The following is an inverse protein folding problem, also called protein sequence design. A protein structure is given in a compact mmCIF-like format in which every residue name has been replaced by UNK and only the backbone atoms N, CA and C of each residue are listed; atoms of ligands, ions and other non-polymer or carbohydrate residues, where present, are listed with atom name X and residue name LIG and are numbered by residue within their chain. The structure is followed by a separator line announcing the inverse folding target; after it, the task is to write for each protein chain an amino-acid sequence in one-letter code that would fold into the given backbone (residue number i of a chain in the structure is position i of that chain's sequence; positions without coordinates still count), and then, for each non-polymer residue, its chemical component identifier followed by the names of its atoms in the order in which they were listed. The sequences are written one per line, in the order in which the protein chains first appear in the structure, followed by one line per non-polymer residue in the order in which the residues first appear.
data_IF_720707707647
#
_entry.id   IF_720707707647
#
_cell.length_a   1.000
_cell.length_b   1.000
_cell.length_c   1.000
_cell.angle_alpha   90.00
_cell.angle_beta   90.00
_cell.angle_gamma   90.00
#
_symmetry.space_group_name_H-M   'P 1'
#
loop_
_entity.id
_entity.type
_entity.pdbx_description
1 polymer ?
#
# COMPACT_ATOMS: atom_id res chain seq x y z
N UNK A 1 -10.81 0.96 -20.30
CA UNK A 1 -10.96 -0.20 -19.21
C UNK A 1 -9.63 -1.18 -19.71
N UNK A 2 -9.25 -2.22 -18.83
CA UNK A 2 -8.13 -3.22 -19.02
C UNK A 2 -9.20 -3.96 -19.94
N UNK A 3 -8.48 -4.61 -20.97
CA UNK A 3 -8.81 -5.20 -21.94
C UNK A 3 -7.31 -6.35 -22.04
N UNK A 4 -7.06 -8.12 -21.66
CA UNK A 4 -6.83 -9.32 -22.23
C UNK A 4 -5.92 -8.88 -23.72
N UNK A 5 -7.31 -8.40 -24.66
CA UNK A 5 -6.76 -9.08 -26.19
C UNK A 5 -5.96 -7.57 -26.75
N UNK A 6 -5.44 -6.37 -25.57
CA UNK A 6 -5.06 -5.60 -26.21
C UNK A 6 -3.61 -5.11 -25.90
N UNK A 7 -3.56 -6.13 -24.95
CA UNK A 7 -2.00 -6.22 -24.19
C UNK A 7 -1.38 -7.19 -23.64
N UNK A 8 -0.43 -7.33 -23.39
CA UNK A 8 0.08 -8.53 -22.65
C UNK A 8 0.36 -8.41 -21.13
N UNK A 9 0.15 -6.72 -20.99
CA UNK A 9 0.07 -6.00 -19.50
C UNK A 9 -0.96 -5.90 -19.18
N UNK A 10 -2.28 -6.46 -19.66
CA UNK A 10 -3.53 -6.14 -19.20
C UNK A 10 -3.88 -7.87 -18.82
N UNK A 11 -3.76 -7.85 -17.65
CA UNK A 11 -3.75 -9.95 -17.48
C UNK A 11 -4.93 -9.96 -17.07
N UNK A 12 -5.99 -8.66 -16.66
CA UNK A 12 -7.36 -8.91 -16.28
C UNK A 12 -8.22 -7.94 -16.72
N UNK A 13 -9.26 -7.98 -17.24
CA UNK A 13 -10.17 -7.09 -18.16
C UNK A 13 -11.47 -7.18 -17.25
N UNK A 14 -11.81 -5.45 -17.05
CA UNK A 14 -12.94 -5.76 -16.24
C UNK A 14 -13.25 -3.73 -16.68
N UNK A 15 -14.43 -3.56 -16.43
CA UNK A 15 -14.95 -2.58 -16.75
C UNK A 15 -15.52 -1.72 -15.46
N UNK A 16 -15.66 -2.87 -13.86
CA UNK A 16 -16.02 -2.47 -12.84
C UNK A 16 -14.44 -2.23 -11.82
N UNK A 17 -14.84 -0.81 -11.45
CA UNK A 17 -13.98 -0.66 -10.33
C UNK A 17 -14.37 -1.42 -9.16
N UNK A 18 -12.71 -0.68 -8.06
CA UNK A 18 -13.27 -1.72 -6.82
C UNK A 18 -12.45 -3.75 -6.93
N UNK A 19 -12.27 -3.88 -8.06
CA UNK A 19 -12.09 -5.79 -8.13
C UNK A 19 -10.65 -6.25 -8.33
N UNK A 20 -9.81 -5.10 -8.28
CA UNK A 20 -8.03 -5.66 -8.72
C UNK A 20 -7.91 -6.27 -7.45
N UNK A 21 -8.44 -5.97 -6.21
CA UNK A 21 -7.68 -6.78 -5.09
C UNK A 21 -8.16 -8.38 -5.18
N UNK A 22 -9.79 -8.36 -4.85
CA UNK A 22 -10.15 -10.00 -5.24
C UNK A 22 -9.41 -10.42 -6.48
N UNK A 23 -9.05 -9.99 -7.77
CA UNK A 23 -8.41 -10.80 -8.52
C UNK A 23 -7.05 -11.16 -8.73
N UNK A 24 -6.21 -9.99 -8.12
CA UNK A 24 -5.00 -9.90 -7.85
C UNK A 24 -5.06 -11.15 -6.56
N UNK A 25 -5.74 -11.18 -5.60
CA UNK A 25 -5.74 -12.63 -4.74
C UNK A 25 -6.36 -13.54 -5.57
N UNK A 26 -7.08 -13.79 -6.38
CA UNK A 26 -7.47 -14.79 -7.14
C UNK A 26 -5.90 -15.69 -7.83
N UNK A 27 -5.47 -14.05 -8.43
CA UNK A 27 -3.98 -14.94 -9.32
C UNK A 27 -2.66 -15.22 -8.24
N UNK A 28 -2.84 -14.72 -7.07
CA UNK A 28 -1.76 -15.18 -5.94
C UNK A 28 -2.09 -16.89 -5.71
N UNK A 29 -3.62 -17.02 -4.91
CA UNK A 29 -3.74 -18.53 -4.80
C UNK A 29 -3.41 -19.65 -5.96
N UNK A 30 -4.05 -19.40 -7.26
CA UNK A 30 -3.69 -19.76 -8.40
C UNK A 30 -2.06 -19.90 -8.61
N UNK A 31 -1.16 -19.16 -8.93
CA UNK A 31 -0.16 -19.37 -9.01
C UNK A 31 0.56 -20.27 -7.40
N UNK A 32 0.15 -19.62 -6.43
CA UNK A 32 0.87 -20.71 -5.28
C UNK A 32 0.09 -22.63 -4.88
N UNK A 33 -1.20 -22.53 -5.96
CA UNK A 33 -1.41 -24.02 -6.08
C UNK A 33 -1.37 -24.62 -7.24
N UNK A 34 -0.33 -23.63 -8.38
CA UNK A 34 0.79 -24.44 -9.22
C UNK A 34 1.80 -24.44 -9.17
N UNK A 35 2.04 -23.95 -7.67
CA UNK A 35 3.53 -23.73 -7.31
C UNK A 35 4.79 -23.46 -7.87
N UNK A 36 4.25 -21.88 -8.65
CA UNK A 36 4.63 -21.07 -10.22
C UNK A 36 5.20 -19.78 -9.20
N UNK A 37 5.61 -19.99 -8.05
CA UNK A 37 5.99 -19.02 -7.51
C UNK A 37 7.36 -18.89 -7.82
N UNK A 38 8.16 -17.56 -8.51
CA UNK A 38 9.20 -17.53 -8.63
C UNK A 38 9.76 -18.30 -9.96
N UNK A 39 9.30 -18.75 -10.19
CA UNK A 39 9.18 -19.45 -11.51
C UNK A 39 8.83 -19.08 -12.74
N UNK A 40 7.55 -19.42 -13.24
CA UNK A 40 6.69 -18.57 -14.57
C UNK A 40 5.54 -17.74 -14.22
N UNK A 41 5.54 -17.25 -12.67
CA UNK A 41 4.45 -16.49 -12.18
C UNK A 41 5.18 -15.55 -11.30
N UNK A 42 5.48 -14.10 -11.28
CA UNK A 42 6.13 -13.34 -10.26
C UNK A 42 5.13 -13.07 -8.70
N UNK A 43 5.09 -12.00 -8.76
CA UNK A 43 4.48 -11.30 -7.43
C UNK A 43 3.06 -10.89 -8.06
N UNK A 44 1.91 -10.84 -7.19
CA UNK A 44 0.49 -10.10 -7.75
C UNK A 44 0.25 -8.73 -7.33
N UNK A 45 -0.08 -8.07 -8.06
CA UNK A 45 -0.32 -6.78 -7.61
C UNK A 45 -1.48 -5.76 -8.06
N UNK A 46 -2.41 -5.69 -7.05
CA UNK A 46 -3.28 -4.89 -7.04
C UNK A 46 -3.08 -3.39 -6.94
N UNK A 47 -3.44 -2.48 -7.94
CA UNK A 47 -3.59 -0.83 -8.03
C UNK A 47 -4.74 -0.57 -7.87
N UNK A 48 -5.24 0.30 -6.61
CA UNK A 48 -6.88 0.34 -6.50
C UNK A 48 -6.63 2.18 -6.32
N UNK A 49 -7.73 3.15 -6.75
CA UNK A 49 -7.68 4.24 -6.45
C UNK A 49 -8.30 4.43 -4.87
N UNK A 50 -8.34 5.42 -4.66
CA UNK A 50 -8.85 6.09 -3.02
C UNK A 50 -10.55 5.82 -3.01
N UNK A 51 -11.21 6.10 -4.28
CA UNK A 51 -12.35 6.60 -4.62
C UNK A 51 -12.96 4.52 -5.02
N UNK A 52 -11.84 3.73 -5.43
CA UNK A 52 -12.89 2.74 -5.49
C UNK A 52 -12.58 1.58 -4.50
N UNK A 53 -11.59 1.91 -3.08
CA UNK A 53 -11.49 1.77 -2.13
C UNK A 53 -12.90 1.97 -1.19
N UNK A 54 -14.12 2.72 -1.45
CA UNK A 54 -14.93 3.13 -1.15
C UNK A 54 -16.06 1.81 -0.96
N UNK A 55 -16.18 0.77 -2.05
CA UNK A 55 -16.47 -0.32 -2.16
C UNK A 55 -16.60 -1.81 -1.34
N UNK A 56 -17.71 -2.12 -0.94
CA UNK A 56 -17.57 -3.43 -0.08
C UNK A 56 -17.07 -4.63 -0.91
N UNK A 57 -16.93 -4.27 -1.94
CA UNK A 57 -15.80 -5.49 -2.98
C UNK A 57 -14.54 -5.86 -2.46
N UNK A 58 -13.91 -4.18 -2.41
CA UNK A 58 -12.72 -3.98 -1.71
C UNK A 58 -12.20 -4.41 -0.07
N UNK A 59 -13.13 -4.47 0.58
CA UNK A 59 -13.15 -4.73 2.21
C UNK A 59 -13.45 -6.50 2.44
N UNK A 60 -14.45 -7.22 1.70
CA UNK A 60 -14.91 -8.06 1.34
C UNK A 60 -12.55 -8.77 1.01
N UNK A 61 -12.71 -8.62 -0.52
CA UNK A 61 -11.41 -9.33 -1.11
C UNK A 61 -9.90 -8.91 0.53
N UNK A 62 -10.10 -7.41 1.14
CA UNK A 62 -8.81 -7.67 2.07
C UNK A 62 -8.81 -8.64 3.05
N UNK A 63 -10.25 -8.54 3.83
CA UNK A 63 -10.96 -10.15 4.87
C UNK A 63 -10.21 -10.92 4.27
N UNK A 64 -10.66 -11.51 3.29
CA UNK A 64 -10.44 -12.68 2.63
C UNK A 64 -8.86 -13.09 2.28
N UNK A 65 -8.29 -11.53 1.89
CA UNK A 65 -6.58 -11.94 1.83
C UNK A 65 -5.80 -12.32 3.24
N UNK A 66 -5.98 -11.47 3.80
CA UNK A 66 -5.56 -11.42 5.27
C UNK A 66 -5.53 -12.97 5.96
N UNK A 67 -6.84 -13.34 5.64
CA UNK A 67 -7.29 -14.98 6.51
C UNK A 67 -6.43 -15.81 5.82
N UNK A 68 -6.00 -15.72 4.24
CA UNK A 68 -5.15 -16.68 3.05
C UNK A 68 -3.83 -16.42 3.17
N UNK A 69 -3.54 -15.23 3.79
CA UNK A 69 -2.22 -14.68 4.35
C UNK A 69 -1.03 -15.11 2.53
N UNK A 70 -1.79 -14.79 1.53
CA UNK A 70 -1.08 -15.01 -0.20
C UNK A 70 -0.29 -13.51 0.04
N UNK A 71 0.82 -14.08 -0.72
CA UNK A 71 2.16 -13.28 -0.95
C UNK A 71 1.23 -11.90 -2.51
N UNK A 72 0.43 -10.68 -2.06
CA UNK A 72 -0.50 -10.08 -2.55
C UNK A 72 0.25 -8.56 -2.20
N UNK A 73 0.48 -7.74 -3.42
CA UNK A 73 1.01 -6.09 -3.37
C UNK A 73 -0.46 -5.67 -3.47
N UNK A 74 -0.91 -4.97 -2.23
CA UNK A 74 -1.65 -4.14 -3.16
C UNK A 74 -1.33 -2.26 -2.33
N UNK A 75 -1.73 -1.49 -4.00
CA UNK A 75 -0.95 -0.10 -4.15
C UNK A 75 -2.13 0.14 -4.40
N UNK A 76 -2.24 1.36 -2.81
CA UNK A 76 -3.62 2.34 -2.55
C UNK A 76 -2.90 3.78 -3.78
N UNK A 77 -3.33 4.31 -4.58
CA UNK A 77 -3.08 4.99 -5.42
C UNK A 77 -4.27 6.29 -5.29
N UNK A 78 -3.90 7.35 -3.93
CA UNK A 78 -4.91 8.45 -3.50
C UNK A 78 -3.86 9.29 -4.31
N UNK A 79 -5.46 10.26 -4.80
CA UNK A 79 -4.61 11.82 -5.55
C UNK A 79 -6.04 12.64 -4.95
N UNK A 80 -6.32 12.49 -4.00
CA UNK A 80 -7.00 13.01 -3.33
C UNK A 80 -8.86 13.66 -4.74
N UNK A 81 -9.23 13.27 -5.51
CA UNK A 81 -9.38 13.13 -6.76
C UNK A 81 -10.55 11.85 -7.15
N UNK A 82 -11.25 12.18 -7.14
CA UNK A 82 -12.97 11.05 -7.38
C UNK A 82 -13.81 11.89 -7.80
N UNK A 83 -15.16 11.13 -9.25
CA UNK A 83 -15.66 11.98 -10.03
C UNK A 83 -16.88 12.83 -9.43
N UNK A 84 -16.92 12.36 -8.15
CA UNK A 84 -18.09 13.84 -6.97
C UNK A 84 -17.06 13.69 -5.76
N UNK A 85 -17.11 14.16 -5.23
CA UNK A 85 -16.72 14.84 -3.64
C UNK A 85 -16.20 13.84 -2.71
N UNK A 86 -15.62 12.93 -2.23
CA UNK A 86 -15.40 11.53 -1.27
C UNK A 86 -15.99 11.72 -0.32
N UNK A 87 -17.17 10.89 -0.52
CA UNK A 87 -18.02 10.75 1.08
C UNK A 87 -17.82 9.23 1.81
N UNK A 88 -18.22 9.11 2.90
CA UNK A 88 -17.78 8.41 3.33
C UNK A 88 -17.01 8.22 5.05
N UNK A 89 -17.14 7.26 5.67
CA UNK A 89 -16.43 7.47 6.72
C UNK A 89 -14.95 6.68 6.36
N UNK A 90 -14.55 6.39 4.95
CA UNK A 90 -13.51 5.62 4.59
C UNK A 90 -12.47 7.16 4.03
N UNK A 91 -13.17 7.83 3.12
CA UNK A 91 -12.53 9.25 2.77
C UNK A 91 -12.29 9.40 4.37
N UNK A 92 -12.65 9.90 5.11
CA UNK A 92 -12.25 10.72 6.22
C UNK A 92 -10.92 10.08 7.00
N UNK A 93 -11.09 8.67 7.21
CA UNK A 93 -10.23 7.63 7.68
C UNK A 93 -8.81 8.38 6.87
N UNK A 94 -8.83 8.19 5.39
CA UNK A 94 -8.14 8.25 4.21
C UNK A 94 -6.97 9.61 4.37
N UNK A 95 -7.73 10.76 5.02
CA UNK A 95 -7.94 11.73 4.89
C UNK A 95 -7.02 12.24 6.33
N UNK A 96 -7.16 11.45 7.50
CA UNK A 96 -6.64 11.45 8.62
C UNK A 96 -5.05 10.67 8.42
N UNK A 97 -5.14 9.71 7.59
CA UNK A 97 -3.79 8.91 7.62
C UNK A 97 -2.50 9.61 6.82
N UNK A 98 -3.22 10.83 5.81
CA UNK A 98 -2.33 11.72 5.60
C UNK A 98 -2.31 12.97 6.10
N UNK A 99 -3.59 13.15 6.60
CA UNK A 99 -2.79 14.60 7.59
C UNK A 99 -2.61 14.87 8.74
N UNK A 100 -2.65 13.47 9.53
CA UNK A 100 -2.06 13.43 10.86
C UNK A 100 -1.57 14.05 11.50
N UNK A 101 -2.05 15.11 12.06
CA UNK A 101 -1.09 15.56 13.22
C UNK A 101 0.06 14.92 14.39
N UNK A 102 0.07 13.75 14.49
CA UNK A 102 1.18 12.87 15.00
C UNK A 102 2.24 12.53 14.37
N UNK A 103 1.75 12.45 12.67
CA UNK A 103 2.89 12.10 11.53
C UNK A 103 3.69 13.19 11.26
N UNK A 104 2.88 14.90 11.52
CA UNK A 104 3.88 16.04 11.06
C UNK A 104 4.30 16.55 12.33
N UNK A 105 4.02 16.26 13.66
CA UNK A 105 4.62 16.63 14.95
C UNK A 105 5.94 15.73 14.84
N UNK A 106 5.39 14.34 14.78
CA UNK A 106 6.95 13.55 14.92
C UNK A 106 7.99 13.81 13.99
N UNK A 107 7.48 14.21 12.72
CA UNK A 107 8.21 14.19 11.78
C UNK A 107 9.12 15.80 11.97
N UNK A 108 8.54 16.99 12.41
CA UNK A 108 9.39 17.67 12.61
C UNK A 108 9.96 18.31 14.22
N UNK A 109 9.03 16.75 15.05
CA UNK A 109 10.67 16.53 15.93
C UNK A 109 11.61 15.73 15.92
N UNK A 110 11.27 14.91 14.92
CA UNK A 110 12.50 14.10 14.62
C UNK A 110 13.86 15.07 13.80
N UNK A 111 13.01 15.98 13.02
CA UNK A 111 14.14 16.71 12.48
C UNK A 111 15.24 17.37 13.01
N UNK A 112 14.27 18.38 14.34
CA UNK A 112 15.17 18.80 15.20
C UNK A 112 15.93 18.30 15.96
N UNK A 113 15.73 16.95 16.65
CA UNK A 113 16.63 16.09 17.14
C UNK A 113 17.71 15.62 16.75
N UNK A 114 17.49 14.72 15.32
CA UNK A 114 18.67 14.77 14.62
C UNK A 114 19.73 15.94 13.89
N UNK A 115 19.27 16.89 14.11
CA UNK A 115 20.74 17.89 13.72
C UNK A 115 21.64 18.39 14.64
N UNK A 116 20.89 18.08 16.33
CA UNK A 116 21.63 18.44 17.19
C UNK A 116 22.39 17.17 17.87
N UNK A 117 22.85 15.69 17.16
CA UNK A 117 23.46 14.99 17.11
C UNK A 117 24.83 14.68 16.72
N UNK A 118 25.84 13.87 16.80
CA UNK A 118 26.80 13.73 16.05
C UNK A 118 27.26 12.95 15.06
N UNK A 119 27.57 12.84 13.88
CA UNK A 119 27.52 12.02 12.66
C UNK A 119 27.21 10.10 12.98
N UNK A 120 28.43 10.22 13.68
CA UNK A 120 28.27 8.33 13.77
C UNK A 120 26.79 8.09 14.49
N UNK A 121 26.03 9.29 15.20
CA UNK A 121 24.81 8.91 16.06
C UNK A 121 23.56 9.01 15.11
N UNK A 122 23.72 9.90 14.03
CA UNK A 122 22.66 10.19 12.94
C UNK A 122 22.04 8.75 11.98
N UNK A 123 23.48 8.17 11.81
CA UNK A 123 22.89 6.73 11.02
C UNK A 123 21.97 5.95 12.34
N UNK A 124 22.12 5.88 13.22
CA UNK A 124 21.66 4.88 14.29
C UNK A 124 20.45 5.38 15.13
N UNK A 125 20.22 7.17 14.75
CA UNK A 125 18.99 7.89 14.64
C UNK A 125 17.86 7.48 13.85
N UNK A 126 18.63 7.51 12.50
CA UNK A 126 18.03 7.31 10.64
C UNK A 126 17.00 5.59 11.24
N UNK A 127 17.84 5.11 11.64
CA UNK A 127 17.21 3.50 11.66
C UNK A 127 16.44 3.10 12.59
N UNK A 128 16.68 3.89 13.94
CA UNK A 128 15.66 4.11 14.89
C UNK A 128 14.46 4.58 14.44
N UNK A 129 14.39 5.51 13.78
CA UNK A 129 13.62 6.17 12.90
C UNK A 129 12.73 5.69 12.14
N UNK A 130 13.57 4.85 11.40
CA UNK A 130 12.17 3.68 9.94
C UNK A 130 12.13 2.76 10.86
N UNK A 131 12.55 2.45 11.82
CA UNK A 131 12.25 1.39 12.45
C UNK A 131 10.32 1.91 13.04
N UNK A 132 11.14 3.37 14.06
CA UNK A 132 9.71 3.68 15.15
C UNK A 132 8.61 4.58 13.74
N UNK A 133 8.52 4.67 12.59
CA UNK A 133 7.76 4.84 11.74
C UNK A 133 6.79 3.23 11.54
N UNK A 134 7.46 2.48 11.59
CA UNK A 134 6.48 1.13 11.31
C UNK A 134 5.45 0.77 12.69
N UNK A 135 6.13 1.33 14.25
CA UNK A 135 5.25 1.68 15.31
C UNK A 135 4.64 2.42 15.50
N UNK A 136 4.64 3.66 14.82
CA UNK A 136 3.81 5.50 14.97
C UNK A 136 2.84 5.57 14.48
N UNK A 137 2.27 4.83 13.47
CA UNK A 137 1.12 4.61 12.58
C UNK A 137 0.34 3.23 13.24
N UNK A 138 0.55 2.90 14.69
CA UNK A 138 -0.10 1.95 15.13
C UNK A 138 -1.54 1.86 14.79
N UNK A 139 -2.10 0.45 14.79
CA UNK A 139 -3.66 0.05 14.08
C UNK A 139 -4.03 0.63 13.01
N UNK A 140 -3.48 0.88 11.75
CA UNK A 140 -4.11 1.25 10.50
C UNK A 140 -5.13 0.14 10.37
N UNK A 141 -6.04 0.42 9.60
CA UNK A 141 -7.57 -0.66 9.37
C UNK A 141 -6.76 -1.90 8.59
N UNK A 142 -5.53 -0.98 7.61
CA UNK A 142 -5.25 -2.14 6.74
C UNK A 142 -4.52 -3.76 7.60
N UNK A 143 -3.74 -2.89 8.70
CA UNK A 143 -3.06 -3.96 9.36
C UNK A 143 -3.98 -4.71 10.59
N UNK A 144 -5.31 -3.94 10.66
CA UNK A 144 -6.10 -4.70 11.12
C UNK A 144 -6.77 -5.78 10.16
N UNK A 145 -6.42 -6.07 9.60
CA UNK A 145 -7.12 -6.76 8.09
C UNK A 145 -5.48 -7.72 7.69
N UNK A 146 -4.37 -7.82 8.28
CA UNK A 146 -3.73 -8.62 8.37
C UNK A 146 -2.64 -8.23 7.53
N UNK A 147 -2.71 -7.01 6.70
CA UNK A 147 -1.65 -6.39 5.92
C UNK A 147 -0.47 -5.86 6.32
N UNK A 148 1.02 -5.54 6.23
CA UNK A 148 1.64 -4.66 6.56
C UNK A 148 1.73 -3.83 5.59
N UNK A 149 1.27 -2.51 6.42
CA UNK A 149 1.11 -1.27 5.74
C UNK A 149 2.60 -0.05 5.73
N UNK A 150 2.75 0.10 4.49
CA UNK A 150 4.12 1.31 4.06
C UNK A 150 3.65 2.53 3.28
N UNK A 151 3.88 3.55 4.00
CA UNK A 151 3.65 4.31 3.18
C UNK A 151 3.47 5.57 4.74
N UNK A 152 2.72 6.41 4.25
CA UNK A 152 2.75 7.00 2.38
C UNK A 152 3.56 7.56 2.09
N UNK A 153 4.05 6.93 0.54
CA UNK A 153 5.24 7.66 0.13
C UNK A 153 4.68 8.43 -1.04
N UNK A 154 5.41 9.48 -1.51
CA UNK A 154 5.10 10.16 -2.67
C UNK A 154 5.28 9.69 -4.13
N UNK A 155 4.49 9.14 -4.51
CA UNK A 155 3.92 8.56 -5.95
C UNK A 155 4.80 9.22 -7.37
N UNK A 156 5.83 10.53 -7.13
CA UNK A 156 6.03 11.53 -7.84
C UNK A 156 7.32 11.38 -7.52
N UNK A 157 7.99 11.09 -6.56
CA UNK A 157 9.34 10.40 -6.10
C UNK A 157 9.66 9.31 -6.70
N UNK A 158 10.30 9.23 -8.16
CA UNK A 158 10.39 7.74 -8.57
C UNK A 158 11.37 6.61 -8.06
N UNK A 159 12.60 7.67 -7.40
CA UNK A 159 13.75 7.25 -7.01
C UNK A 159 13.31 6.55 -5.63
N UNK A 160 12.57 7.38 -4.84
CA UNK A 160 11.29 6.71 -3.42
C UNK A 160 10.67 5.46 -3.72
N UNK A 161 9.72 5.63 -4.82
CA UNK A 161 9.13 4.37 -4.70
C UNK A 161 9.72 3.43 -5.33
N UNK A 162 10.61 3.58 -6.03
CA UNK A 162 11.22 1.93 -6.93
C UNK A 162 12.23 1.49 -5.27
N UNK A 163 12.90 2.40 -4.91
CA UNK A 163 13.43 2.24 -3.70
C UNK A 163 12.78 1.13 -2.70
N UNK A 164 11.80 1.78 -2.56
CA UNK A 164 10.54 0.95 -1.37
C UNK A 164 10.10 -0.16 -2.24
N UNK A 165 9.81 0.31 -3.30
CA UNK A 165 9.48 -1.30 -4.10
C UNK A 165 10.38 -2.42 -4.45
N UNK A 166 11.41 -2.50 -4.18
CA UNK A 166 12.82 -3.36 -4.14
C UNK A 166 12.97 -3.76 -2.65
N UNK A 167 12.61 -2.94 -1.68
CA UNK A 167 13.10 -3.57 -0.40
C UNK A 167 11.23 -4.26 -0.18
N UNK A 168 10.80 -4.16 -0.59
CA UNK A 168 9.35 -4.88 -0.72
C UNK A 168 9.20 -6.19 -1.32
N UNK A 169 10.35 -6.07 -2.39
CA UNK A 169 10.15 -7.73 -3.50
C UNK A 169 10.87 -8.72 -2.43
N UNK A 170 12.08 -8.03 -2.01
CA UNK A 170 12.68 -9.32 -1.15
C UNK A 170 12.40 -10.08 0.19
#
# INVERSE_FOLDING_TARGET
FTKRSESLYDPFGTAHSSTSISAALGMAVARDLSGSLNTEIGDCIAVIGDGAMSAGMAYEAMNNAGHLKKRLFVILNDNDMSISPPVGAMSSYLTRLYNGEPFQELKSMAKGAVSFLPEPLQEGAKRAKDALKGFAVGGTLFEEFGFSYVGPIDGHNLEQLLEVLRTLKD
#
